data_IF_300134927452
#
_entry.id   IF_300134927452
#
_cell.length_a   1.000
_cell.length_b   1.000
_cell.length_c   1.000
_cell.angle_alpha   90.00
_cell.angle_beta   90.00
_cell.angle_gamma   90.00
#
_symmetry.space_group_name_H-M   'P 1'
#
loop_
_entity.id
_entity.type
_entity.pdbx_description
1 polymer ?
#
# COMPACT_ATOMS: atom_id res chain seq x y z
N UNK A 1 51.18 15.41 -35.71
CA UNK A 1 50.65 14.18 -35.15
C UNK A 1 49.92 14.19 -33.82
N UNK A 2 49.29 15.46 -33.65
CA UNK A 2 48.31 15.66 -31.84
C UNK A 2 47.51 16.07 -31.68
N UNK A 3 46.81 16.28 -32.89
CA UNK A 3 45.12 16.80 -32.47
C UNK A 3 44.22 15.81 -32.58
N UNK A 4 44.75 14.43 -33.48
CA UNK A 4 43.76 13.41 -33.16
C UNK A 4 44.01 12.71 -32.16
N UNK A 5 45.08 12.92 -31.34
CA UNK A 5 44.95 11.75 -30.06
C UNK A 5 43.96 12.58 -28.76
N UNK A 6 44.05 13.84 -28.94
CA UNK A 6 43.23 14.51 -27.66
C UNK A 6 41.78 14.33 -27.92
N UNK A 7 41.28 14.22 -29.45
CA UNK A 7 39.64 13.97 -29.54
C UNK A 7 39.44 12.40 -29.16
N UNK A 8 40.35 11.75 -29.01
CA UNK A 8 40.43 10.05 -29.00
C UNK A 8 40.43 9.98 -27.62
N UNK A 9 41.20 10.33 -26.47
CA UNK A 9 40.86 10.59 -25.39
C UNK A 9 39.86 11.27 -24.36
N UNK A 10 39.74 12.21 -25.26
CA UNK A 10 37.93 12.54 -24.63
C UNK A 10 36.70 12.09 -25.14
N UNK A 11 37.03 11.30 -25.88
CA UNK A 11 35.66 10.63 -26.39
C UNK A 11 35.73 8.86 -25.56
N UNK A 12 37.24 8.91 -24.89
CA UNK A 12 36.68 7.63 -24.27
C UNK A 12 36.77 7.91 -22.60
N UNK A 13 37.19 8.50 -22.51
CA UNK A 13 36.77 9.23 -20.43
C UNK A 13 35.59 9.65 -20.82
N UNK A 14 34.80 10.10 -21.52
CA UNK A 14 33.41 10.21 -21.78
C UNK A 14 32.48 8.82 -21.96
N UNK A 15 33.05 7.59 -22.19
CA UNK A 15 32.43 6.35 -22.56
C UNK A 15 32.24 5.76 -21.17
N UNK A 16 33.89 6.08 -20.57
CA UNK A 16 34.28 5.25 -19.10
C UNK A 16 33.33 6.03 -17.93
N UNK A 17 33.15 7.38 -18.33
CA UNK A 17 32.69 8.09 -17.51
C UNK A 17 30.79 7.82 -17.77
N UNK A 18 30.65 7.58 -18.29
CA UNK A 18 29.20 7.37 -18.51
C UNK A 18 28.70 6.19 -18.10
N UNK A 19 29.71 4.62 -18.46
CA UNK A 19 29.44 3.40 -17.56
C UNK A 19 29.69 3.35 -15.74
N UNK A 20 30.89 4.08 -15.52
CA UNK A 20 30.65 4.76 -13.77
C UNK A 20 29.64 5.32 -13.41
N UNK A 21 29.08 6.26 -13.98
CA UNK A 21 27.57 6.88 -13.55
C UNK A 21 26.65 6.05 -13.62
N UNK A 22 26.44 5.09 -14.90
CA UNK A 22 25.57 4.31 -14.92
C UNK A 22 25.49 3.33 -13.92
N UNK A 23 26.62 2.74 -13.15
CA UNK A 23 26.92 1.79 -12.36
C UNK A 23 26.35 2.65 -10.98
N UNK A 24 27.08 3.46 -10.37
CA UNK A 24 26.79 4.44 -9.47
C UNK A 24 25.00 4.64 -8.95
N UNK A 25 24.49 5.16 -10.75
CA UNK A 25 22.92 5.35 -10.56
C UNK A 25 22.41 3.55 -9.78
N UNK A 26 22.41 2.73 -11.16
CA UNK A 26 22.38 1.31 -10.08
C UNK A 26 22.65 0.83 -8.98
N UNK A 27 22.97 1.30 -8.55
CA UNK A 27 23.93 1.04 -6.91
C UNK A 27 22.79 1.66 -5.80
N UNK A 28 22.66 2.99 -6.44
CA UNK A 28 21.49 4.14 -5.57
C UNK A 28 20.47 3.73 -6.10
N UNK A 29 19.80 2.42 -6.52
CA UNK A 29 18.76 1.99 -6.71
C UNK A 29 18.37 1.39 -5.74
N UNK A 30 17.67 0.56 -4.80
CA UNK A 30 17.32 0.04 -3.31
C UNK A 30 17.24 -1.24 -4.12
N UNK A 31 17.78 -1.92 -4.07
CA UNK A 31 17.79 -3.29 -5.17
C UNK A 31 16.96 -4.40 -4.49
N UNK A 32 15.64 -3.85 -5.59
CA UNK A 32 14.68 -4.57 -4.77
C UNK A 32 15.03 -5.69 -5.24
N UNK A 33 15.61 -6.75 -4.66
CA UNK A 33 15.66 -8.35 -4.99
C UNK A 33 15.30 -9.51 -4.20
N UNK A 34 13.69 -9.62 -4.45
CA UNK A 34 13.01 -10.92 -3.70
C UNK A 34 11.30 -10.54 -4.73
N UNK A 35 11.69 -10.76 -6.13
CA UNK A 35 10.53 -10.85 -6.71
C UNK A 35 9.71 -11.92 -6.43
N UNK A 36 9.59 -13.16 -6.06
CA UNK A 36 9.48 -14.32 -6.35
C UNK A 36 9.79 -15.46 -5.01
N UNK A 37 8.73 -15.59 -4.19
CA UNK A 37 9.01 -15.80 -2.60
C UNK A 37 7.64 -16.36 -1.83
N UNK A 38 7.43 -14.16 -1.49
CA UNK A 38 6.98 -14.37 -0.25
C UNK A 38 5.28 -13.87 -0.53
N UNK A 39 5.06 -13.86 -1.79
CA UNK A 39 3.46 -13.86 -1.43
C UNK A 39 2.18 -14.66 -1.39
N UNK A 40 3.15 -16.17 -1.58
CA UNK A 40 2.41 -17.36 -1.08
C UNK A 40 2.13 -17.47 -0.03
N UNK A 41 3.18 -16.77 0.64
CA UNK A 41 3.63 -17.61 2.14
C UNK A 41 2.63 -15.82 2.90
N UNK A 42 2.70 -14.87 2.60
CA UNK A 42 1.48 -13.75 3.21
C UNK A 42 0.22 -14.10 3.08
N UNK A 43 -0.31 -14.59 1.81
CA UNK A 43 -1.61 -15.03 1.58
C UNK A 43 -2.47 -16.19 2.44
N UNK A 44 -1.38 -17.08 2.77
CA UNK A 44 -1.55 -18.29 3.37
C UNK A 44 -1.71 -17.90 4.97
N UNK A 45 -0.78 -16.72 5.61
CA UNK A 45 -1.01 -16.70 7.06
C UNK A 45 -2.08 -15.51 7.08
N UNK A 46 -2.43 -14.57 6.21
CA UNK A 46 -3.79 -13.69 6.07
C UNK A 46 -4.74 -14.83 6.47
N UNK A 47 -5.36 -15.67 5.46
CA UNK A 47 -6.27 -16.39 5.27
C UNK A 47 -5.97 -17.31 6.85
N UNK A 48 -4.95 -17.68 7.00
CA UNK A 48 -5.17 -18.28 8.67
C UNK A 48 -5.19 -17.70 9.93
N UNK A 49 -5.95 -16.56 9.58
CA UNK A 49 -6.01 -15.76 11.02
C UNK A 49 -7.63 -15.74 11.55
N UNK A 50 -7.70 -16.16 12.80
CA UNK A 50 -8.91 -16.01 12.93
C UNK A 50 -9.42 -14.81 13.58
N UNK A 51 -10.66 -14.92 12.85
CA UNK A 51 -11.41 -13.51 12.80
C UNK A 51 -12.83 -13.56 12.44
N UNK A 52 -13.60 -12.60 12.71
CA UNK A 52 -15.51 -12.92 12.80
C UNK A 52 -15.69 -12.50 11.61
N UNK A 53 -14.78 -11.78 11.18
CA UNK A 53 -15.00 -11.56 9.27
C UNK A 53 -14.27 -12.37 8.26
N UNK A 54 -14.25 -12.19 7.30
CA UNK A 54 -13.30 -13.04 6.36
C UNK A 54 -12.25 -11.74 5.43
N UNK A 55 -11.40 -12.62 4.89
CA UNK A 55 -10.61 -11.93 3.97
C UNK A 55 -11.20 -12.86 2.58
N UNK A 56 -10.80 -12.05 1.49
CA UNK A 56 -11.62 -12.17 0.22
C UNK A 56 -10.06 -11.71 -0.60
N UNK A 57 -9.49 -12.89 -1.68
CA UNK A 57 -8.34 -12.65 -2.52
C UNK A 57 -8.21 -13.08 -3.96
N UNK A 58 -9.52 -13.46 -4.21
CA UNK A 58 -10.56 -13.35 -5.54
C UNK A 58 -10.99 -12.23 -5.75
N UNK A 59 -11.64 -12.01 -7.15
CA UNK A 59 -12.67 -10.46 -7.23
C UNK A 59 -12.29 -9.80 -7.01
N UNK A 60 -10.85 -9.35 -6.22
CA UNK A 60 -11.02 -8.16 -6.10
C UNK A 60 -10.49 -6.24 -6.56
N UNK A 61 -11.15 -6.34 -7.91
CA UNK A 61 -11.63 -5.87 -8.31
C UNK A 61 -12.79 -4.46 -8.81
N UNK A 62 -13.38 -4.72 -7.32
CA UNK A 62 -14.29 -3.91 -7.20
C UNK A 62 -13.31 -2.88 -6.27
N UNK A 63 -12.11 -3.32 -5.22
CA UNK A 63 -11.56 -2.20 -4.72
C UNK A 63 -9.88 -1.59 -5.08
N UNK A 64 -10.27 -1.93 -6.72
CA UNK A 64 -9.03 -1.54 -6.90
C UNK A 64 -9.29 -0.04 -8.39
N UNK A 65 -10.29 0.78 -8.05
CA UNK A 65 -11.02 1.85 -8.37
C UNK A 65 -11.52 2.48 -7.30
N UNK A 66 -11.15 4.27 -7.08
CA UNK A 66 -12.22 4.90 -6.63
C UNK A 66 -12.88 5.99 -7.39
N UNK A 67 -13.59 6.75 -6.93
CA UNK A 67 -14.89 7.98 -7.35
C UNK A 67 -13.90 8.75 -8.56
N UNK A 68 -12.69 8.94 -8.30
CA UNK A 68 -12.18 9.67 -9.10
C UNK A 68 -11.75 8.96 -10.46
N UNK A 69 -11.77 7.83 -10.40
CA UNK A 69 -10.90 6.47 -11.53
C UNK A 69 -9.71 7.13 -12.39
N UNK A 70 -9.35 7.62 -11.79
CA UNK A 70 -7.52 8.30 -12.11
C UNK A 70 -7.02 7.27 -12.14
N UNK A 71 -6.97 6.28 -10.70
CA UNK A 71 -5.86 5.65 -10.60
C UNK A 71 -6.51 3.82 -10.41
N UNK A 72 -6.09 2.98 -10.86
CA UNK A 72 -6.26 1.50 -10.95
C UNK A 72 -5.44 1.16 -9.91
N UNK A 73 -5.29 0.65 -9.02
CA UNK A 73 -4.39 -0.27 -7.97
C UNK A 73 -4.82 -1.87 -7.40
N UNK A 74 -4.87 -2.76 -8.03
CA UNK A 74 -5.79 -4.25 -7.43
C UNK A 74 -4.96 -4.32 -5.99
N UNK A 75 -5.67 -4.35 -5.01
CA UNK A 75 -4.80 -5.04 -3.88
C UNK A 75 -4.74 -6.59 -4.13
N UNK A 76 -4.02 -6.91 -2.73
CA UNK A 76 -3.76 -8.43 -2.63
C UNK A 76 -5.12 -8.88 -2.20
N UNK A 77 -5.83 -8.31 -1.19
CA UNK A 77 -6.77 -8.77 -0.32
C UNK A 77 -7.83 -7.57 0.10
N UNK A 78 -8.91 -8.17 0.08
CA UNK A 78 -10.16 -7.61 0.95
C UNK A 78 -10.60 -8.05 1.88
N UNK A 79 -10.09 -7.06 3.42
CA UNK A 79 -10.52 -7.59 4.14
C UNK A 79 -12.53 -7.33 4.80
N UNK A 80 -13.14 -7.90 5.15
CA UNK A 80 -14.37 -7.75 4.77
C UNK A 80 -14.59 -8.12 6.82
N UNK A 81 -13.94 -6.73 7.87
CA UNK A 81 -14.36 -6.93 9.34
C UNK A 81 -15.95 -6.80 9.53
N UNK A 82 -16.09 -7.82 10.55
CA UNK A 82 -17.46 -7.72 11.48
C UNK A 82 -17.10 -6.75 12.67
N UNK A 83 -15.72 -7.06 13.51
CA UNK A 83 -15.44 -6.16 14.47
C UNK A 83 -14.57 -5.28 14.24
N UNK A 84 -13.90 -4.69 15.07
CA UNK A 84 -12.72 -3.68 15.21
C UNK A 84 -11.60 -4.67 15.43
N UNK A 85 -11.85 -5.88 16.31
CA UNK A 85 -10.53 -6.59 16.70
C UNK A 85 -10.29 -7.52 15.47
N UNK A 86 -11.44 -7.66 13.89
CA UNK A 86 -10.22 -8.11 13.17
C UNK A 86 -9.53 -7.06 12.09
N UNK A 87 -9.98 -5.70 12.08
CA UNK A 87 -9.09 -4.82 11.65
C UNK A 87 -7.52 -4.62 12.49
N UNK A 88 -8.41 -4.28 13.68
CA UNK A 88 -6.49 -4.73 14.54
C UNK A 88 -5.79 -6.17 14.08
N UNK A 89 -6.44 -7.37 14.31
CA UNK A 89 -5.80 -8.50 13.87
C UNK A 89 -4.80 -8.21 12.95
N UNK A 90 -5.83 -8.18 11.34
CA UNK A 90 -4.67 -7.69 10.15
C UNK A 90 -3.88 -6.70 10.87
N UNK A 91 -3.94 -5.73 10.85
CA UNK A 91 -3.40 -4.67 10.97
C UNK A 91 -1.92 -5.15 11.65
N UNK A 92 -1.96 -5.36 13.07
CA UNK A 92 -1.57 -5.84 13.92
C UNK A 92 -0.48 -7.28 13.13
N UNK A 93 -0.99 -8.19 12.61
CA UNK A 93 -0.69 -9.05 11.82
C UNK A 93 0.54 -9.00 10.24
N UNK A 94 0.26 -7.82 9.89
CA UNK A 94 0.58 -7.07 8.29
C UNK A 94 2.42 -6.15 9.07
N UNK A 95 1.90 -5.43 10.56
CA UNK A 95 3.22 -4.95 11.21
C UNK A 95 4.49 -6.04 11.52
N UNK A 96 3.37 -7.42 12.25
CA UNK A 96 4.81 -8.27 12.50
C UNK A 96 5.08 -8.65 11.24
N UNK A 97 4.74 -8.90 10.20
CA UNK A 97 5.37 -9.54 9.02
C UNK A 97 6.76 -8.30 8.48
N UNK A 98 6.90 -7.06 9.18
CA UNK A 98 7.61 -6.39 8.82
C UNK A 98 7.73 -5.62 7.75
N UNK A 99 8.93 -4.72 7.73
CA UNK A 99 8.84 -3.87 6.33
C UNK A 99 9.26 -4.66 5.18
N UNK A 100 9.61 -6.20 5.16
CA UNK A 100 9.76 -6.77 4.08
C UNK A 100 8.87 -7.21 3.38
N UNK A 101 7.61 -7.06 4.23
CA UNK A 101 6.13 -8.09 3.56
C UNK A 101 6.02 -7.09 2.32
N UNK A 102 6.56 -5.46 2.66
CA UNK A 102 5.87 -4.39 1.55
C UNK A 102 4.68 -3.99 1.91
N UNK A 103 3.52 -4.68 2.38
CA UNK A 103 2.05 -5.12 2.58
C UNK A 103 1.79 -3.44 3.30
N UNK A 104 0.99 -2.79 2.09
CA UNK A 104 0.05 -1.70 2.80
C UNK A 104 -1.29 -2.13 2.93
N UNK A 105 -1.98 -0.97 3.62
CA UNK A 105 -3.31 -1.22 4.89
C UNK A 105 -4.09 0.36 4.01
N UNK A 106 -5.33 -0.13 3.38
CA UNK A 106 -5.87 1.17 3.36
C UNK A 106 -7.38 0.87 3.64
N UNK A 107 -7.67 1.79 4.33
CA UNK A 107 -9.40 1.97 5.26
C UNK A 107 -10.47 2.61 3.49
N UNK A 108 -11.57 1.51 3.29
CA UNK A 108 -12.38 2.25 2.42
C UNK A 108 -14.03 1.71 2.78
N UNK A 109 -14.21 3.33 2.76
CA UNK A 109 -15.83 3.37 2.88
C UNK A 109 -16.67 3.54 1.66
N UNK A 110 -17.59 4.16 1.24
CA UNK A 110 -18.35 4.00 -0.16
C UNK A 110 -17.27 4.51 -1.73
N UNK A 111 -15.64 4.36 -1.02
CA UNK A 111 -14.73 4.76 -2.05
C UNK A 111 -14.91 6.12 -2.97
N UNK A 112 -14.96 7.22 -2.43
CA UNK A 112 -15.56 8.77 -2.85
C UNK A 112 -13.88 9.36 -2.55
N UNK A 113 -13.02 8.58 -2.45
CA UNK A 113 -11.82 9.12 -3.50
C UNK A 113 -11.57 9.75 -4.50
N UNK A 114 -10.62 10.65 -5.08
CA UNK A 114 -10.86 11.15 -6.15
C UNK A 114 -9.19 10.66 -6.89
N UNK A 115 -8.26 10.37 -5.61
CA UNK A 115 -6.96 10.70 -6.07
C UNK A 115 -6.59 9.22 -5.33
N UNK A 116 -6.94 8.24 -5.57
CA UNK A 116 -6.25 6.64 -5.31
C UNK A 116 -5.83 6.33 -3.70
N UNK A 117 -6.92 7.45 -2.73
CA UNK A 117 -6.55 7.12 -1.15
C UNK A 117 -6.97 6.47 -0.54
N UNK A 118 -8.37 5.76 -0.83
CA UNK A 118 -8.71 4.40 -0.40
C UNK A 118 -8.19 2.83 -1.16
N UNK A 119 -7.10 3.77 -1.69
CA UNK A 119 -6.93 1.84 -2.39
C UNK A 119 -5.11 1.67 -1.77
N UNK A 120 -5.18 0.32 -1.93
CA UNK A 120 -3.40 -0.21 -1.62
C UNK A 120 -3.43 -1.02 -2.11
N UNK A 121 -1.99 -1.08 -3.15
CA UNK A 121 -1.39 -1.70 -4.21
C UNK A 121 -0.62 -2.77 -3.59
N UNK A 122 -1.19 -3.97 -4.58
CA UNK A 122 -0.46 -5.42 -4.10
C UNK A 122 -0.70 -5.40 -2.06
N UNK A 123 -1.77 -4.80 -1.41
CA UNK A 123 -1.89 -4.19 0.16
C UNK A 123 -3.21 -5.07 0.28
N UNK A 124 -3.82 -4.74 1.52
CA UNK A 124 -5.04 -5.48 2.07
C UNK A 124 -5.63 -3.76 2.01
N UNK A 125 -6.95 -3.76 1.35
CA UNK A 125 -8.30 -2.66 1.83
C UNK A 125 -9.59 -3.42 2.60
N UNK A 126 -9.47 -2.49 3.17
CA UNK A 126 -10.76 -2.76 4.60
C UNK A 126 -11.70 -2.22 4.14
N UNK A 127 -12.99 -3.25 3.59
CA UNK A 127 -14.05 -2.62 3.66
C UNK A 127 -14.66 -2.10 4.85
N UNK A 128 -14.47 -1.21 5.09
CA UNK A 128 -15.48 -0.24 6.30
C UNK A 128 -17.00 -0.71 5.98
N UNK A 129 -17.85 -0.92 5.19
CA UNK A 129 -19.31 -0.84 5.39
C UNK A 129 -19.15 -1.96 5.77
N UNK A 130 -18.31 -3.61 5.74
CA UNK A 130 -19.05 -4.50 6.68
C UNK A 130 -19.10 -4.32 7.92
N UNK A 131 -18.23 -3.41 8.11
CA UNK A 131 -18.43 -3.09 10.05
C UNK A 131 -19.84 -2.75 10.46
N UNK A 132 -20.50 -3.51 11.41
CA UNK A 132 -21.47 -3.15 11.80
C UNK A 132 -21.63 -2.22 12.25
N UNK A 133 -22.47 -0.96 11.59
CA UNK A 133 -22.40 0.67 12.62
C UNK A 133 -23.11 0.20 14.01
N UNK A 134 -21.95 0.54 15.14
CA UNK A 134 -22.82 1.01 16.38
C UNK A 134 -23.36 2.17 16.65
N UNK A 135 -24.60 2.19 16.85
CA UNK A 135 -25.58 3.23 16.88
C UNK A 135 -24.85 4.97 17.81
N UNK A 136 -24.95 5.41 16.32
CA UNK A 136 -23.79 6.72 17.17
C UNK A 136 -24.64 7.19 18.19
N UNK A 137 -24.23 7.62 19.32
CA UNK A 137 -24.64 8.03 20.52
C UNK A 137 -24.75 9.68 20.77
N UNK A 138 -24.97 10.37 20.31
CA UNK A 138 -24.91 11.69 20.34
C UNK A 138 -25.55 12.13 21.73
N UNK A 139 -24.28 12.46 22.59
CA UNK A 139 -24.32 13.21 24.35
C UNK A 139 -24.61 14.39 23.83
N UNK A 140 -25.88 15.38 23.95
CA UNK A 140 -26.02 16.58 23.94
C UNK A 140 -25.41 17.42 25.44
N UNK A 141 -24.64 17.83 25.52
CA UNK A 141 -24.84 19.07 26.47
C UNK A 141 -25.39 19.90 27.00
N UNK A 142 -25.88 19.80 28.82
CA UNK A 142 -27.21 20.63 29.08
C UNK A 142 -26.34 22.05 28.22
N UNK A 143 -27.98 22.89 28.07
CA UNK A 143 -27.31 24.48 27.60
C UNK A 143 -27.04 24.85 28.92
N UNK A 144 -26.19 26.18 28.72
CA UNK A 144 -25.96 26.98 30.00
C UNK A 144 -26.86 27.81 30.73
N UNK A 145 -27.68 27.63 31.66
CA UNK A 145 -29.27 28.65 32.12
C UNK A 145 -28.58 29.73 32.52
N UNK A 146 -28.69 30.88 31.21
CA UNK A 146 -28.73 32.42 31.50
C UNK A 146 -29.54 32.79 32.80
N UNK A 147 -29.27 33.23 33.66
CA UNK A 147 -29.69 34.24 34.34
C UNK A 147 -30.06 35.35 33.94
N UNK A 148 -31.48 35.92 34.03
CA UNK A 148 -31.87 37.00 33.63
C UNK A 148 -31.80 38.03 35.20
#
# INVERSE_FOLDING_TARGET
>A
MSLTSSLRFHRQNNKTFLRIFMILVLSCIPGRTNLCSNHSDTRSSLDSLDLEGYITFDDVHNASKDFGNRYQFPPLAILHPKSVSDISTVVRHILHLGSTSNLTVAARGHGHSLQGQALAHQGVVINMESLQNPDIKIYREKQPIVAG
#
